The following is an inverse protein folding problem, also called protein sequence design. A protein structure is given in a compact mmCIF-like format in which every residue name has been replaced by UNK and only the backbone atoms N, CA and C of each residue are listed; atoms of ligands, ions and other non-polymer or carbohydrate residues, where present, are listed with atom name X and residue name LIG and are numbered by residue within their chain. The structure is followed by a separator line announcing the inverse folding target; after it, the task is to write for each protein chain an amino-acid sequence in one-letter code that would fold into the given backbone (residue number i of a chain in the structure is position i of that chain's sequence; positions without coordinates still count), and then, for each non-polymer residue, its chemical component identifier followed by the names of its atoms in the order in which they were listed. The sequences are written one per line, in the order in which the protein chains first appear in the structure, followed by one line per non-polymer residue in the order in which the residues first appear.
data_IF_873612164509
#
_entry.id   IF_873612164509
#
_cell.length_a   1.000
_cell.length_b   1.000
_cell.length_c   1.000
_cell.angle_alpha   90.00
_cell.angle_beta   90.00
_cell.angle_gamma   90.00
#
_symmetry.space_group_name_H-M   'P 1'
#
loop_
_entity.id
_entity.type
_entity.pdbx_description
1 polymer ?
#
# COMPACT_ATOMS: atom_id res chain seq x y z
N UNK A 1 7.18 7.44 17.90
CA UNK A 1 5.75 8.33 16.64
C UNK A 1 6.55 7.99 15.31
N UNK A 2 5.41 7.97 14.50
CA UNK A 2 6.25 7.68 13.12
C UNK A 2 6.11 9.21 12.52
N UNK A 3 7.80 9.33 12.01
CA UNK A 3 7.93 9.95 11.28
C UNK A 3 6.76 10.44 9.93
N UNK A 4 6.63 11.71 9.41
CA UNK A 4 5.97 11.96 8.47
C UNK A 4 7.02 11.34 7.39
N UNK A 5 6.06 11.11 6.04
CA UNK A 5 6.53 10.27 5.13
C UNK A 5 7.23 11.68 4.38
N UNK A 6 8.82 11.35 3.94
CA UNK A 6 9.57 12.72 3.01
C UNK A 6 8.61 12.06 1.50
N UNK A 7 8.78 14.01 0.55
CA UNK A 7 8.41 13.88 -0.75
C UNK A 7 8.85 12.65 -1.57
N UNK A 8 10.04 12.26 -1.12
CA UNK A 8 11.08 11.19 -2.35
C UNK A 8 10.44 9.67 -1.67
N UNK A 9 10.17 9.78 -0.50
CA UNK A 9 9.15 8.26 0.06
C UNK A 9 7.92 7.70 -0.34
N UNK A 10 7.23 9.57 -0.33
CA UNK A 10 5.95 9.27 -1.21
C UNK A 10 5.98 9.37 -2.52
N UNK A 11 7.25 9.46 -3.57
CA UNK A 11 7.32 9.82 -4.88
C UNK A 11 7.82 7.89 -4.79
N UNK A 12 8.07 7.51 -4.32
CA UNK A 12 8.65 6.09 -3.90
C UNK A 12 7.45 4.93 -4.14
N UNK A 13 7.18 5.22 -3.48
CA UNK A 13 5.76 4.73 -3.54
C UNK A 13 4.16 4.63 -4.65
N UNK A 14 4.64 5.87 -4.52
CA UNK A 14 3.79 6.20 -6.32
C UNK A 14 4.58 5.23 -7.32
N UNK A 15 5.73 5.44 -7.58
CA UNK A 15 6.01 5.02 -8.66
C UNK A 15 5.77 3.44 -8.72
N UNK A 16 5.60 2.70 -7.75
CA UNK A 16 5.45 1.56 -7.61
C UNK A 16 4.03 0.89 -7.35
N UNK A 17 3.17 2.08 -8.10
CA UNK A 17 1.25 2.05 -7.13
C UNK A 17 1.12 1.90 -9.16
N UNK A 18 0.32 0.65 -9.15
CA UNK A 18 0.11 0.48 -10.62
C UNK A 18 -1.55 0.43 -10.86
N UNK A 19 -2.58 0.55 -9.52
CA UNK A 19 -3.87 1.23 -9.53
C UNK A 19 -4.01 2.22 -9.53
N UNK A 20 -2.85 3.11 -9.68
CA UNK A 20 -3.05 4.56 -9.08
C UNK A 20 -3.21 5.47 -7.90
N UNK A 21 -3.24 6.70 -7.80
CA UNK A 21 -3.08 7.27 -6.26
C UNK A 21 -4.18 7.15 -5.53
N UNK A 22 -5.78 6.87 -5.59
CA UNK A 22 -6.33 6.26 -5.27
C UNK A 22 -6.75 5.46 -4.29
N UNK A 23 -5.92 3.87 -4.72
CA UNK A 23 -5.31 2.83 -4.38
C UNK A 23 -4.63 3.37 -2.62
N UNK A 24 -3.84 4.23 -3.16
CA UNK A 24 -3.05 4.50 -1.94
C UNK A 24 -3.90 5.48 -0.33
N UNK A 25 -5.14 5.70 -0.68
CA UNK A 25 -5.90 6.99 0.06
C UNK A 25 -6.75 5.88 0.56
N UNK A 26 -7.47 6.38 1.62
CA UNK A 26 -8.07 5.55 2.30
C UNK A 26 -9.23 6.75 2.41
N UNK A 27 -10.50 6.55 0.90
CA UNK A 27 -11.13 7.07 0.88
C UNK A 27 -12.72 6.57 2.10
N UNK A 28 -12.15 5.94 2.74
CA UNK A 28 -13.34 5.72 4.20
C UNK A 28 -13.02 6.78 5.20
N UNK A 29 -12.13 7.54 5.79
CA UNK A 29 -11.27 8.05 6.72
C UNK A 29 -12.36 9.37 6.38
N UNK A 30 -12.74 10.22 6.77
CA UNK A 30 -13.47 11.24 7.56
C UNK A 30 -12.55 12.66 7.12
N UNK A 31 -11.66 12.35 7.75
CA UNK A 31 -10.61 13.53 6.92
C UNK A 31 -10.54 13.56 5.40
N UNK A 32 -9.77 12.52 4.64
CA UNK A 32 -9.99 12.66 3.75
C UNK A 32 -11.51 13.22 2.79
N UNK A 33 -12.21 12.72 3.02
CA UNK A 33 -13.94 13.33 3.09
C UNK A 33 -13.73 15.15 3.06
N UNK A 34 -12.95 15.41 4.09
CA UNK A 34 -13.29 16.82 4.23
C UNK A 34 -12.61 17.93 3.91
N UNK A 35 -11.37 16.92 3.19
CA UNK A 35 -10.39 17.89 2.48
C UNK A 35 -10.77 18.53 0.95
N UNK A 36 -12.10 17.65 0.83
CA UNK A 36 -12.86 17.76 -0.70
C UNK A 36 -11.79 18.12 -1.80
N UNK A 37 -10.93 17.09 -1.93
CA UNK A 37 -10.04 17.26 -3.12
C UNK A 37 -10.24 15.99 -3.49
N UNK A 38 -9.91 16.11 -4.82
CA UNK A 38 -9.91 14.90 -5.87
C UNK A 38 -8.78 14.64 -6.38
N UNK A 39 -8.08 13.49 -5.72
CA UNK A 39 -6.88 12.69 -6.60
C UNK A 39 -6.59 12.71 -7.87
N UNK A 40 -7.72 12.63 -8.73
CA UNK A 40 -7.78 12.12 -9.83
C UNK A 40 -7.30 13.42 -11.24
N UNK A 41 -7.76 14.63 -10.35
CA UNK A 41 -7.68 15.98 -11.26
C UNK A 41 -6.37 16.76 -10.97
N UNK A 42 -6.01 16.18 -9.67
CA UNK A 42 -4.21 16.85 -9.17
C UNK A 42 -3.54 16.43 -9.74
N UNK A 43 -2.11 17.16 -9.89
CA UNK A 43 -1.02 16.99 -10.36
C UNK A 43 -0.28 15.86 -9.46
N UNK A 44 0.62 15.51 -9.98
CA UNK A 44 1.61 14.61 -8.69
C UNK A 44 2.21 15.13 -7.75
N UNK A 45 2.27 16.40 -8.50
CA UNK A 45 3.26 17.12 -7.46
C UNK A 45 2.26 17.91 -6.17
N UNK A 46 1.31 18.33 -6.63
CA UNK A 46 0.00 18.36 -5.37
C UNK A 46 0.09 17.23 -4.72
N UNK A 47 -0.49 15.98 -5.31
CA UNK A 47 -0.82 14.64 -4.30
C UNK A 47 0.55 14.67 -3.90
N UNK A 48 1.61 14.68 -3.87
CA UNK A 48 2.55 14.12 -3.01
C UNK A 48 2.85 15.12 -1.69
N UNK A 49 2.85 16.52 -2.24
CA UNK A 49 2.60 17.36 -1.30
C UNK A 49 1.49 17.44 0.17
N UNK A 50 0.34 17.32 -0.65
CA UNK A 50 -0.82 16.62 0.41
C UNK A 50 -0.82 15.37 1.23
N UNK A 51 0.30 14.35 0.42
CA UNK A 51 0.24 13.07 1.41
C UNK A 51 1.15 13.27 2.12
N UNK A 52 2.52 14.20 2.52
CA UNK A 52 3.46 13.98 2.75
C UNK A 52 2.94 15.13 3.99
N UNK A 53 1.97 16.29 3.84
CA UNK A 53 1.52 16.65 5.18
C UNK A 53 0.59 15.98 5.78
N UNK A 54 -0.24 14.85 5.36
CA UNK A 54 -1.38 14.72 5.87
C UNK A 54 -0.96 12.84 5.47
N UNK A 55 -0.02 12.28 6.19
CA UNK A 55 -0.10 10.67 6.25
C UNK A 55 -0.57 9.59 6.68
N UNK A 56 -1.80 10.26 7.24
CA UNK A 56 -2.73 10.09 7.82
C UNK A 56 -3.98 9.62 7.18
N UNK A 57 -3.76 9.85 5.75
CA UNK A 57 -4.58 9.82 4.87
C UNK A 57 -4.27 8.18 4.16
N UNK A 58 -3.29 7.87 4.08
CA UNK A 58 -2.61 6.63 3.37
C UNK A 58 -3.48 5.24 4.31
N UNK A 59 -3.52 4.03 3.30
CA UNK A 59 -4.05 2.88 4.01
C UNK A 59 -2.63 2.54 4.49
N UNK A 60 -3.20 1.63 5.45
CA UNK A 60 -1.92 1.29 6.04
C UNK A 60 -2.59 -0.68 6.57
N UNK A 61 -1.57 -1.29 6.63
CA UNK A 61 -0.09 -1.27 6.67
C UNK A 61 0.37 -0.97 4.82
N UNK A 62 1.56 -0.69 4.12
CA UNK A 62 2.07 -0.35 3.57
C UNK A 62 3.21 -1.29 3.52
N UNK A 63 3.53 -2.05 2.91
CA UNK A 63 4.93 -3.17 2.57
C UNK A 63 5.18 -3.01 0.88
N UNK A 64 6.43 -2.25 1.03
CA UNK A 64 7.16 -2.45 -0.46
C UNK A 64 8.50 -3.29 -0.01
N UNK A 65 8.54 -4.05 -1.44
CA UNK A 65 9.72 -4.33 -1.79
C UNK A 65 10.15 -3.76 -3.12
N UNK A 66 11.82 -4.21 -3.94
CA UNK A 66 11.70 -3.56 -5.12
C UNK A 66 11.39 -3.45 -6.52
N UNK A 67 10.31 -4.64 -6.22
CA UNK A 67 9.21 -5.27 -7.13
C UNK A 67 7.88 -5.21 -6.71
N UNK A 68 7.34 -5.26 -5.39
CA UNK A 68 6.23 -5.29 -4.91
C UNK A 68 5.65 -4.44 -4.30
N UNK A 69 4.46 -3.51 -4.24
CA UNK A 69 3.69 -2.88 -2.92
C UNK A 69 2.27 -3.71 -3.36
N UNK A 70 2.45 -3.45 -1.50
CA UNK A 70 1.12 -3.72 -1.01
C UNK A 70 -0.01 -2.81 -0.13
N UNK A 71 -0.71 -2.34 -0.22
CA UNK A 71 -1.38 -1.48 0.51
C UNK A 71 -2.46 -1.99 0.98
N UNK A 72 -2.79 -2.03 2.57
CA UNK A 72 -3.54 -2.58 3.31
C UNK A 72 -3.34 -3.93 3.47
N UNK A 73 -4.21 -4.90 4.18
CA UNK A 73 -4.16 -6.10 4.69
C UNK A 73 -5.08 -7.23 3.83
N UNK A 74 -3.92 -7.77 2.91
CA UNK A 74 -4.94 -8.99 2.97
C UNK A 74 -4.03 -9.99 2.89
N UNK A 75 -4.54 -11.40 3.58
CA UNK A 75 -3.48 -12.68 3.94
C UNK A 75 -3.31 -13.26 2.77
N UNK A 76 -4.06 -13.76 1.71
CA UNK A 76 -3.14 -14.21 0.46
C UNK A 76 -2.07 -13.42 -0.30
N UNK A 77 -2.38 -12.56 -0.41
CA UNK A 77 -1.75 -11.04 -1.00
C UNK A 77 -0.30 -10.56 -0.60
N UNK A 78 -0.02 -10.83 0.91
CA UNK A 78 0.69 -10.44 1.61
C UNK A 78 1.91 -11.71 1.62
N UNK A 79 1.17 -12.62 1.18
CA UNK A 79 2.35 -14.12 1.25
C UNK A 79 3.05 -13.89 0.25
N UNK A 80 3.21 -13.18 -1.02
CA UNK A 80 3.56 -12.53 -1.83
C UNK A 80 5.43 -12.51 -1.79
N UNK A 81 5.24 -11.52 -0.21
CA UNK A 81 6.50 -10.94 0.41
C UNK A 81 7.68 -12.20 1.09
N UNK A 82 6.98 -13.59 1.06
CA UNK A 82 7.69 -14.54 1.85
C UNK A 82 8.55 -15.31 0.86
N UNK A 83 10.02 -15.83 1.61
CA UNK A 83 10.67 -16.02 0.53
C UNK A 83 10.80 -17.34 -0.07
N UNK A 84 10.63 -17.50 -1.49
CA UNK A 84 10.10 -18.75 -2.38
C UNK A 84 10.14 -19.86 -1.16
N UNK A 85 11.35 -20.15 -0.61
CA UNK A 85 11.36 -21.68 -0.13
C UNK A 85 10.09 -21.97 1.13
N UNK A 86 9.74 -20.56 1.49
CA UNK A 86 8.98 -20.97 2.85
C UNK A 86 7.57 -20.74 2.02
N UNK A 87 7.22 -20.14 1.16
CA UNK A 87 5.90 -20.26 0.05
C UNK A 87 5.47 -21.49 -0.38
N UNK A 88 7.03 -22.43 -0.87
CA UNK A 88 6.94 -23.85 -1.53
C UNK A 88 6.32 -24.58 0.08
N UNK A 89 6.80 -24.26 1.42
CA UNK A 89 6.41 -25.42 2.14
C UNK A 89 5.12 -25.34 3.36
N UNK A 90 4.60 -23.83 3.25
CA UNK A 90 3.18 -23.17 3.47
C UNK A 90 2.28 -24.03 2.11
N UNK A 91 2.58 -23.91 0.64
CA UNK A 91 1.68 -24.73 -0.33
C UNK A 91 1.46 -26.16 0.01
N UNK A 92 2.80 -26.74 -0.12
CA UNK A 92 2.56 -28.20 0.11
C UNK A 92 2.13 -28.63 1.60
N UNK A 93 2.42 -27.55 2.96
CA UNK A 93 1.57 -28.17 4.06
C UNK A 93 0.21 -28.02 4.04
N UNK A 94 -0.26 -26.95 3.09
CA UNK A 94 -2.01 -27.20 2.41
C UNK A 94 -2.15 -27.75 2.13
N UNK A 95 -1.66 -28.31 0.45
CA UNK A 95 -2.17 -29.88 -0.35
C UNK A 95 -2.18 -30.56 1.11
N UNK A 96 -1.49 -31.08 2.10
CA UNK A 96 -1.58 -32.31 3.46
C UNK A 96 -2.87 -31.99 3.94
N UNK A 97 -3.17 -30.85 4.16
CA UNK A 97 -4.25 -30.75 4.90
C UNK A 97 -5.65 -31.10 4.08
N UNK A 98 -5.72 -30.54 2.73
CA UNK A 98 -7.05 -30.65 1.54
C UNK A 98 -6.76 -32.61 1.15
N UNK A 99 -5.89 -33.14 1.94
CA UNK A 99 -5.61 -34.76 1.41
C UNK A 99 -6.44 -35.44 2.59
N UNK A 100 -6.51 -34.52 3.82
CA UNK A 100 -7.36 -35.31 4.57
C UNK A 100 -8.84 -35.43 4.75
#
# INVERSE_FOLDING_TARGET
MSSPLSTDEVKHILEKCDDGIESLISNRNRFVKSLNVDFEELSLSEAVSIISQNPQILRRPIILDDKRLHIGYNEEEIRAFLPRNVRVLENDGLRLRDAI
#
